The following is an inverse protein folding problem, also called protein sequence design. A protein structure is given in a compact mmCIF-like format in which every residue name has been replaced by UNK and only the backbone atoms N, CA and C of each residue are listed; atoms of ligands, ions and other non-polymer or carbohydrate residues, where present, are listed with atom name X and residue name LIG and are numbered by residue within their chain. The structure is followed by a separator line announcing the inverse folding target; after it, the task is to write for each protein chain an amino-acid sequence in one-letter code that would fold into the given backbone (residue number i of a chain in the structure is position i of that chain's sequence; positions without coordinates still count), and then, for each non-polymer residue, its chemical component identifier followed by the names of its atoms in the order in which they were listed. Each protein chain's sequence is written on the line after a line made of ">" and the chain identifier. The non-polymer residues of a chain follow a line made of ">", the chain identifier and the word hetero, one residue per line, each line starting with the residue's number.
data_IF_812839922436
#
_entry.id   IF_812839922436
#
_cell.length_a   1.000
_cell.length_b   1.000
_cell.length_c   1.000
_cell.angle_alpha   90.00
_cell.angle_beta   90.00
_cell.angle_gamma   90.00
#
_symmetry.space_group_name_H-M   'P 1'
#
loop_
_entity.id
_entity.type
_entity.pdbx_description
1 polymer ?
#
# COMPACT_ATOMS: atom_id res chain seq x y z
N UNK A 1 6.74 8.02 22.42
CA UNK A 1 7.35 6.41 22.37
C UNK A 1 8.86 6.30 22.46
N UNK A 2 9.39 5.35 23.25
CA UNK A 2 10.68 5.13 22.46
C UNK A 2 10.46 3.74 22.17
N UNK A 3 11.15 3.65 20.82
CA UNK A 3 11.58 2.47 20.21
C UNK A 3 13.00 1.63 20.32
N UNK A 4 12.76 0.17 20.85
CA UNK A 4 13.94 -0.61 21.14
C UNK A 4 14.85 -0.82 19.63
N UNK A 5 15.51 -1.78 19.64
CA UNK A 5 16.50 -2.23 18.86
C UNK A 5 15.63 -3.10 17.75
N UNK A 6 14.84 -4.19 18.95
CA UNK A 6 14.13 -5.24 18.69
C UNK A 6 13.10 -4.26 17.90
N UNK A 7 12.17 -3.45 18.24
CA UNK A 7 11.22 -3.26 17.25
C UNK A 7 11.49 -2.47 16.45
N UNK A 8 13.02 -1.64 15.94
CA UNK A 8 13.19 -1.20 14.58
C UNK A 8 13.52 -2.22 13.61
N UNK A 9 14.02 -3.31 14.32
CA UNK A 9 14.43 -4.27 13.42
C UNK A 9 13.00 -5.18 12.53
N UNK A 10 12.21 -4.83 13.93
CA UNK A 10 10.71 -5.83 13.78
C UNK A 10 10.10 -5.06 12.53
N UNK A 11 9.97 -3.59 12.62
CA UNK A 11 9.51 -2.96 12.17
C UNK A 11 9.79 -2.45 10.45
N UNK A 12 11.45 -2.51 10.43
CA UNK A 12 12.04 -2.41 8.96
C UNK A 12 11.78 -4.26 8.57
N UNK A 13 11.64 -5.00 8.73
CA UNK A 13 11.56 -5.97 8.16
C UNK A 13 9.90 -6.01 8.10
N UNK A 14 8.62 -5.51 8.22
CA UNK A 14 7.54 -5.56 7.98
C UNK A 14 6.91 -4.82 7.13
N UNK A 15 6.48 -6.02 6.04
CA UNK A 15 5.97 -5.76 4.80
C UNK A 15 5.29 -4.47 4.58
N UNK A 16 4.00 -5.18 5.66
CA UNK A 16 2.50 -4.37 4.69
C UNK A 16 1.34 -5.67 5.35
N UNK A 17 0.48 -5.65 4.89
CA UNK A 17 -0.91 -6.16 5.11
C UNK A 17 -1.05 -6.79 3.66
N UNK A 18 -2.15 -8.20 4.03
CA UNK A 18 -2.32 -9.02 3.04
C UNK A 18 -1.27 -9.96 2.53
N UNK A 19 -1.25 -11.14 1.95
CA UNK A 19 -0.52 -12.55 0.86
C UNK A 19 -0.14 -11.66 -0.02
N UNK A 20 1.38 -11.09 -0.07
CA UNK A 20 1.99 -10.25 -1.10
C UNK A 20 2.17 -11.75 -2.24
N UNK A 21 2.27 -12.89 -2.04
CA UNK A 21 2.77 -13.90 -2.52
C UNK A 21 1.69 -14.39 -3.82
N UNK A 22 0.42 -13.89 -3.26
CA UNK A 22 -0.99 -14.08 -3.88
C UNK A 22 -1.24 -12.83 -4.72
N UNK A 23 -0.89 -11.83 -4.04
CA UNK A 23 -1.13 -10.34 -4.71
C UNK A 23 -1.27 -10.21 -6.49
N UNK A 24 -2.54 -9.69 -6.95
CA UNK A 24 -3.06 -9.05 -7.82
C UNK A 24 -2.67 -7.87 -8.79
N UNK A 25 -2.69 -6.87 -7.11
CA UNK A 25 -2.68 -5.47 -7.27
C UNK A 25 -2.12 -5.28 -5.63
N UNK A 26 -0.95 -4.43 -5.44
CA UNK A 26 -0.09 -3.97 -4.82
C UNK A 26 -0.58 -2.71 -4.89
N UNK A 27 -0.82 -2.14 -3.51
CA UNK A 27 -1.33 -0.94 -3.07
C UNK A 27 -0.09 -0.54 -2.42
N UNK A 28 1.12 -0.01 -2.80
CA UNK A 28 2.03 0.69 -2.04
C UNK A 28 1.93 2.07 -1.39
N UNK A 29 1.76 2.28 -0.29
CA UNK A 29 1.56 3.30 0.36
C UNK A 29 3.11 4.09 1.09
N UNK A 30 2.84 5.33 1.64
CA UNK A 30 3.89 5.84 1.74
C UNK A 30 4.40 5.21 3.76
N UNK A 31 3.42 4.95 4.46
CA UNK A 31 3.36 4.13 5.84
C UNK A 31 2.09 4.12 6.40
N UNK A 32 2.06 3.11 7.12
CA UNK A 32 0.85 2.30 7.93
C UNK A 32 0.16 3.52 8.98
N UNK A 33 -1.06 3.49 9.01
CA UNK A 33 -2.28 4.00 9.65
C UNK A 33 -1.91 3.01 11.03
N UNK A 34 -2.29 4.15 12.45
CA UNK A 34 -2.36 3.84 13.71
C UNK A 34 -4.37 3.27 13.56
N UNK A 35 -4.87 3.93 12.56
CA UNK A 35 -6.40 4.24 13.14
C UNK A 35 -6.92 4.81 14.37
N UNK A 36 -7.71 3.76 15.12
CA UNK A 36 -8.07 4.17 16.47
C UNK A 36 -7.02 3.56 17.87
N UNK A 37 -6.20 3.02 17.37
CA UNK A 37 -5.19 2.14 18.33
C UNK A 37 -4.21 3.26 19.13
N UNK A 38 -3.76 2.60 20.11
CA UNK A 38 -2.43 3.72 20.67
C UNK A 38 -1.19 3.31 19.66
N UNK A 39 -0.42 3.77 19.96
CA UNK A 39 1.43 3.78 19.18
C UNK A 39 1.55 2.47 19.94
N UNK A 40 1.58 2.02 21.45
CA UNK A 40 2.24 1.22 21.67
C UNK A 40 1.33 -0.21 21.43
N UNK A 41 0.30 0.01 21.34
CA UNK A 41 -0.73 -1.51 20.93
C UNK A 41 -0.24 -1.66 19.59
N UNK A 42 -0.03 -0.99 18.43
CA UNK A 42 0.27 -0.52 17.07
C UNK A 42 1.19 -1.52 17.28
N UNK A 43 2.42 -1.18 17.43
CA UNK A 43 3.66 -1.09 17.55
C UNK A 43 3.68 -3.05 18.04
N UNK A 44 2.81 -3.38 19.42
CA UNK A 44 3.42 -4.52 19.66
C UNK A 44 2.46 -5.42 18.72
N UNK A 45 1.46 -5.17 17.99
CA UNK A 45 0.45 -5.53 17.35
C UNK A 45 1.23 -5.90 16.13
N UNK A 46 1.92 -5.15 15.35
CA UNK A 46 2.91 -5.39 14.10
C UNK A 46 4.23 -6.52 14.50
N UNK A 47 4.97 -6.05 15.64
CA UNK A 47 6.00 -6.60 16.08
C UNK A 47 5.94 -7.72 16.41
N UNK A 48 5.22 -8.48 16.79
CA UNK A 48 4.89 -10.17 17.12
C UNK A 48 4.41 -10.73 16.49
N UNK A 49 3.24 -10.04 14.84
CA UNK A 49 2.54 -10.96 14.30
C UNK A 49 3.23 -12.01 13.57
N UNK A 50 4.47 -12.20 13.08
CA UNK A 50 5.54 -13.23 12.64
C UNK A 50 5.36 -14.51 14.07
N UNK A 51 5.62 -14.08 15.15
CA UNK A 51 5.35 -15.48 15.92
C UNK A 51 4.11 -15.96 16.44
N UNK A 52 2.93 -15.37 15.67
CA UNK A 52 1.34 -15.75 15.72
C UNK A 52 1.46 -16.37 14.21
N UNK A 53 1.60 -16.05 13.54
CA UNK A 53 2.10 -17.17 12.16
C UNK A 53 3.35 -16.99 11.22
N UNK A 54 3.74 -18.36 11.25
CA UNK A 54 4.94 -18.36 10.62
C UNK A 54 4.79 -18.46 8.72
N UNK A 55 3.77 -18.88 8.07
CA UNK A 55 3.01 -18.49 6.85
C UNK A 55 3.02 -17.34 6.63
N UNK A 56 3.20 -16.18 6.83
CA UNK A 56 3.06 -14.67 6.77
C UNK A 56 4.69 -14.27 6.74
N UNK A 57 5.45 -15.01 6.56
CA UNK A 57 7.21 -14.88 6.62
C UNK A 57 7.11 -14.81 5.07
N UNK A 58 8.78 -14.09 4.51
CA UNK A 58 8.72 -14.22 3.07
C UNK A 58 10.34 -15.46 3.16
N UNK A 59 9.38 -16.77 2.81
CA UNK A 59 10.32 -18.10 2.76
C UNK A 59 10.42 -18.90 4.47
N UNK A 60 9.59 -18.33 5.13
CA UNK A 60 9.78 -18.78 6.36
C UNK A 60 10.39 -17.70 7.50
N UNK A 61 11.08 -17.05 6.87
CA UNK A 61 12.10 -16.17 7.48
C UNK A 61 11.40 -14.64 7.71
N UNK A 62 10.96 -14.56 9.39
CA UNK A 62 10.43 -13.00 9.08
C UNK A 62 11.63 -11.60 8.79
N UNK A 63 12.98 -12.00 9.62
CA UNK A 63 13.70 -10.97 9.03
C UNK A 63 14.24 -10.43 7.33
N UNK A 64 13.54 -11.49 6.56
CA UNK A 64 14.03 -10.97 5.32
C UNK A 64 12.34 -10.45 4.85
N UNK A 65 11.42 -10.71 5.89
CA UNK A 65 10.22 -9.96 5.58
C UNK A 65 9.11 -10.46 6.18
N UNK A 66 8.12 -9.64 6.74
CA UNK A 66 6.69 -10.48 6.88
C UNK A 66 5.41 -9.59 7.12
N UNK A 67 4.05 -10.10 6.79
CA UNK A 67 3.30 -9.03 6.28
C UNK A 67 2.31 -9.65 7.37
N UNK A 68 0.55 -8.85 7.73
CA UNK A 68 -0.14 -9.08 8.54
C UNK A 68 -1.11 -9.35 7.36
N UNK A 69 -1.60 -10.45 8.15
CA UNK A 69 -2.97 -10.69 7.21
C UNK A 69 -4.19 -11.22 8.51
N UNK A 70 -5.21 -10.48 7.88
CA UNK A 70 -6.65 -10.68 8.86
C UNK A 70 -7.43 -11.62 8.03
N UNK A 71 -8.02 -12.26 8.80
CA UNK A 71 -8.91 -13.74 8.08
C UNK A 71 -10.01 -13.10 7.30
N UNK A 72 -10.29 -13.05 5.84
CA UNK A 72 -11.33 -12.99 5.30
C UNK A 72 -12.78 -14.03 6.27
N UNK A 73 -13.97 -13.01 6.65
CA UNK A 73 -14.86 -13.79 7.62
C UNK A 73 -16.41 -13.24 7.34
N UNK A 74 -17.24 -13.51 5.72
CA UNK A 74 -18.17 -13.31 5.45
C UNK A 74 -19.16 -13.87 6.13
N UNK A 75 -19.87 -12.45 5.91
CA UNK A 75 -21.25 -12.00 7.44
C UNK A 75 -20.59 -12.00 8.49
N UNK A 76 -19.47 -11.75 9.00
CA UNK A 76 -19.09 -11.48 10.36
C UNK A 76 -18.55 -10.10 10.03
N UNK A 77 -19.25 -9.19 10.58
CA UNK A 77 -18.37 -6.89 10.33
C UNK A 77 -17.64 -7.19 11.38
N UNK A 78 -16.59 -6.86 10.96
CA UNK A 78 -15.52 -5.85 12.05
C UNK A 78 -15.57 -4.61 12.04
N UNK A 79 -15.21 -4.10 13.15
CA UNK A 79 -15.66 -2.63 13.17
C UNK A 79 -13.80 -2.12 11.93
N UNK A 80 -14.62 -1.08 10.80
CA UNK A 80 -13.31 -1.28 10.09
C UNK A 80 -13.07 0.77 9.90
N UNK A 81 -11.54 0.99 10.51
CA UNK A 81 -11.70 2.69 10.43
C UNK A 81 -12.37 3.35 9.28
N UNK A 82 -12.85 4.76 9.76
CA UNK A 82 -12.94 5.56 8.62
C UNK A 82 -12.19 5.99 7.69
N UNK A 83 -12.00 5.48 6.59
CA UNK A 83 -10.71 5.82 6.30
C UNK A 83 -11.15 6.19 4.49
N UNK A 84 -10.82 7.39 3.91
CA UNK A 84 -10.97 7.32 2.78
C UNK A 84 -10.65 6.74 1.52
N UNK A 85 -8.89 6.22 1.87
CA UNK A 85 -8.35 5.47 0.95
C UNK A 85 -9.39 4.09 1.10
N UNK A 86 -8.97 3.31 2.23
CA UNK A 86 -10.16 1.93 2.33
C UNK A 86 -11.05 2.19 1.30
N UNK A 87 -12.18 3.12 1.44
CA UNK A 87 -13.34 3.34 0.71
C UNK A 87 -13.14 3.32 -0.90
N UNK A 88 -12.20 4.09 -1.25
CA UNK A 88 -11.87 4.10 -2.70
C UNK A 88 -10.95 3.34 -3.20
N UNK A 89 -10.07 2.20 -2.30
CA UNK A 89 -9.62 0.96 -2.67
C UNK A 89 -10.79 -0.21 -2.80
N UNK A 90 -11.55 -0.49 -2.15
CA UNK A 90 -12.60 -1.01 -2.18
C UNK A 90 -13.38 -0.62 -2.97
N UNK A 91 -14.24 0.28 -3.47
CA UNK A 91 -14.59 0.71 -4.97
C UNK A 91 -13.92 0.41 -6.00
N UNK A 92 -12.70 1.00 -6.15
CA UNK A 92 -11.67 0.12 -7.29
C UNK A 92 -12.02 -1.03 -7.45
N UNK A 93 -11.45 -2.03 -6.13
CA UNK A 93 -11.82 -3.13 -6.56
C UNK A 93 -13.25 -4.09 -6.77
N UNK A 94 -14.00 -3.74 -6.32
CA UNK A 94 -15.50 -3.89 -6.36
C UNK A 94 -16.00 -4.04 -7.85
N UNK A 95 -15.52 -2.85 -8.58
CA UNK A 95 -15.55 -1.93 -9.92
C UNK A 95 -14.80 -3.37 -10.81
N UNK A 96 -13.72 -3.41 -10.53
CA UNK A 96 -13.07 -4.50 -11.44
C UNK A 96 -13.47 -5.53 -11.35
N UNK A 97 -13.53 -6.35 -10.23
CA UNK A 97 -14.38 -7.33 -10.34
C UNK A 97 -15.62 -7.78 -11.09
N UNK A 98 -16.59 -6.72 -10.99
CA UNK A 98 -18.11 -6.51 -11.51
C UNK A 98 -17.75 -6.19 -13.02
N UNK A 99 -17.73 -6.83 -13.91
CA UNK A 99 -17.12 -6.34 -15.28
C UNK A 99 -18.76 -6.03 -16.19
N UNK A 100 -19.50 -6.82 -15.33
CA UNK A 100 -21.17 -6.70 -15.83
C UNK A 100 -21.70 -5.17 -15.47
N UNK A 101 -21.41 -4.64 -14.41
CA UNK A 101 -21.76 -3.58 -13.81
C UNK A 101 -20.97 -2.33 -14.73
N UNK A 102 -21.15 -0.92 -14.88
CA UNK A 102 -20.52 0.28 -15.69
C UNK A 102 -19.57 0.89 -14.29
N UNK A 103 -18.58 0.85 -14.78
CA UNK A 103 -17.43 0.82 -13.18
C UNK A 103 -18.16 2.33 -12.75
N UNK A 104 -18.77 3.37 -13.27
CA UNK A 104 -18.66 4.60 -13.21
C UNK A 104 -20.39 4.24 -11.44
N UNK A 105 -20.96 3.52 -11.97
CA UNK A 105 -22.15 3.13 -11.00
C UNK A 105 -21.50 2.88 -9.43
N UNK A 106 -20.16 2.00 -9.32
CA UNK A 106 -19.21 2.23 -7.86
C UNK A 106 -18.49 3.36 -7.37
N UNK A 107 -18.89 4.16 -8.03
CA UNK A 107 -17.99 5.55 -7.66
C UNK A 107 -19.53 6.61 -7.25
N UNK A 108 -20.69 6.69 -7.09
CA UNK A 108 -21.45 7.41 -7.07
C UNK A 108 -21.62 7.62 -5.57
N UNK A 109 -21.59 8.68 -5.28
CA UNK A 109 -21.72 9.16 -4.01
C UNK A 109 -22.70 8.97 -2.72
N UNK A 110 -24.48 9.14 -4.09
CA UNK A 110 -25.40 9.14 -3.06
C UNK A 110 -26.28 7.74 -3.20
N UNK A 111 -25.65 6.99 -3.83
CA UNK A 111 -26.40 5.29 -4.12
C UNK A 111 -25.80 4.50 -2.55
N UNK A 112 -27.35 4.90 -1.47
CA UNK A 112 -27.17 4.15 -0.72
C UNK A 112 -27.12 2.63 -0.78
N UNK A 113 -27.28 1.58 -1.72
CA UNK A 113 -26.82 0.09 -1.87
C UNK A 113 -25.20 -0.07 -2.18
N UNK A 114 -25.12 0.62 -3.45
CA UNK A 114 -22.85 1.36 -3.54
C UNK A 114 -22.73 1.29 -1.54
N UNK A 115 -23.24 2.47 -1.33
CA UNK A 115 -22.54 2.19 -0.15
C UNK A 115 -22.39 1.21 1.52
N UNK A 116 -23.63 0.43 0.91
CA UNK A 116 -23.38 -0.21 1.93
C UNK A 116 -22.55 -1.54 1.04
N UNK A 117 -22.45 -1.78 -0.36
CA UNK A 117 -22.06 -2.92 -0.60
C UNK A 117 -20.22 -2.86 -0.08
N UNK A 118 -20.12 -1.55 -0.10
CA UNK A 118 -18.22 -0.87 -0.23
C UNK A 118 -18.39 -1.15 1.38
N UNK A 119 -19.44 -0.60 2.20
CA UNK A 119 -19.36 -1.09 3.79
C UNK A 119 -18.96 -2.47 4.29
N UNK A 120 -20.41 -3.50 3.70
CA UNK A 120 -19.75 -4.65 3.44
C UNK A 120 -18.52 -5.23 3.27
N UNK A 121 -18.11 -4.96 2.35
CA UNK A 121 -16.84 -5.35 1.45
C UNK A 121 -15.86 -5.48 2.51
N UNK A 122 -15.88 -3.73 3.42
CA UNK A 122 -14.78 -4.05 3.97
C UNK A 122 -14.89 -4.37 5.18
N UNK A 123 -15.81 -4.46 5.79
CA UNK A 123 -16.52 -5.43 6.82
C UNK A 123 -16.59 -6.63 7.08
N UNK A 124 -16.03 -7.47 5.62
CA UNK A 124 -15.87 -8.62 5.77
C UNK A 124 -14.71 -8.95 5.15
N UNK A 125 -13.77 -8.30 5.01
CA UNK A 125 -12.29 -8.37 5.16
C UNK A 125 -12.07 -8.26 3.72
N UNK A 126 -12.77 -7.45 2.79
CA UNK A 126 -12.61 -7.50 1.37
C UNK A 126 -11.22 -7.03 0.76
N UNK A 127 -10.40 -6.28 1.53
CA UNK A 127 -8.82 -5.66 0.74
C UNK A 127 -8.34 -6.53 2.01
N UNK A 128 -6.80 -6.70 1.37
CA UNK A 128 -5.95 -7.27 2.01
C UNK A 128 -6.18 -8.53 2.87
N UNK A 129 -6.99 -9.40 2.70
CA UNK A 129 -7.02 -10.75 2.66
C UNK A 129 -7.47 -12.07 2.10
N UNK A 130 -7.19 -13.26 2.46
CA UNK A 130 -7.11 -14.49 1.27
C UNK A 130 -8.83 -14.57 1.12
N UNK A 131 -8.85 -13.95 0.27
CA UNK A 131 -10.54 -13.90 -0.02
C UNK A 131 -10.90 -14.26 -1.67
N UNK A 132 -12.14 -14.74 -2.31
CA UNK A 132 -12.60 -15.24 -3.51
C UNK A 132 -12.25 -13.39 -4.22
N UNK A 133 -11.46 -13.95 -5.58
CA UNK A 133 -11.84 -12.37 -6.50
C UNK A 133 -10.24 -11.87 -6.53
N UNK A 134 -10.25 -10.56 -7.05
CA UNK A 134 -9.17 -9.88 -6.98
C UNK A 134 -7.78 -9.87 -5.81
N UNK A 135 -7.09 -10.72 -5.54
CA UNK A 135 -5.93 -10.80 -4.30
C UNK A 135 -5.74 -9.07 -4.22
N UNK A 136 -5.31 -8.46 -3.48
CA UNK A 136 -4.92 -7.46 -3.02
C UNK A 136 -3.86 -7.35 -1.90
N UNK A 137 -2.57 -6.70 -1.27
CA UNK A 137 -1.65 -6.05 -0.37
C UNK A 137 -1.45 -4.71 -0.40
N UNK A 138 -1.13 -4.33 0.32
CA UNK A 138 -0.83 -3.00 1.09
C UNK A 138 0.67 -3.18 1.71
N UNK A 139 1.44 -2.53 1.29
CA UNK A 139 2.41 -2.25 1.35
C UNK A 139 3.19 -0.89 1.87
N UNK A 140 4.09 -0.89 2.92
CA UNK A 140 4.35 0.39 3.50
C UNK A 140 5.77 0.81 3.08
N UNK A 141 5.89 2.03 2.52
CA UNK A 141 7.30 1.91 1.91
C UNK A 141 8.01 2.62 3.33
N UNK A 142 7.69 3.78 4.03
CA UNK A 142 7.96 4.01 5.17
C UNK A 142 7.91 2.81 6.57
N UNK A 143 8.57 2.52 7.25
CA UNK A 143 8.71 1.26 8.28
C UNK A 143 8.05 1.66 9.57
N UNK A 144 7.53 2.79 9.49
CA UNK A 144 7.12 3.26 11.37
C UNK A 144 5.89 3.80 10.66
N UNK A 145 4.80 3.03 11.70
CA UNK A 145 3.49 3.46 11.42
C UNK A 145 3.16 5.26 12.43
N UNK A 146 2.43 5.92 11.68
CA UNK A 146 1.61 7.17 12.54
C UNK A 146 0.17 7.04 12.34
N UNK A 147 -0.42 8.69 12.97
CA UNK A 147 -1.79 8.33 12.86
C UNK A 147 -2.10 9.13 11.13
N UNK A 148 -1.42 10.10 10.89
CA UNK A 148 -1.50 10.68 9.54
C UNK A 148 -0.10 11.29 8.88
N UNK A 149 -0.45 11.21 7.97
CA UNK A 149 0.84 12.12 7.12
C UNK A 149 1.24 13.43 7.66
N UNK A 150 0.09 13.97 8.22
CA UNK A 150 0.56 15.42 8.40
C UNK A 150 1.14 15.68 10.19
N UNK A 151 0.90 14.65 10.78
CA UNK A 151 1.07 14.57 12.38
C UNK A 151 2.71 13.89 12.80
N UNK A 152 3.02 14.74 13.64
CA UNK A 152 4.67 14.41 13.86
C UNK A 152 4.78 12.91 14.23
N UNK A 153 6.06 12.07 14.08
CA UNK A 153 6.31 11.06 14.56
C UNK A 153 6.28 10.60 15.78
N UNK A 154 5.46 10.05 16.17
CA UNK A 154 5.26 10.01 18.35
C UNK A 154 6.30 9.10 18.83
N UNK A 155 7.60 8.65 18.41
CA UNK A 155 8.88 8.25 18.48
C UNK A 155 9.62 8.63 19.15
N UNK A 156 9.96 8.92 19.88
CA UNK A 156 10.85 9.75 21.30
C UNK A 156 12.26 9.44 20.81
N UNK A 157 12.72 8.71 20.36
CA UNK A 157 13.83 8.16 19.74
C UNK A 157 14.43 8.61 18.07
N UNK A 158 13.15 8.80 17.62
CA UNK A 158 13.60 9.37 15.71
C UNK A 158 13.25 10.69 15.51
N UNK A 159 14.42 10.96 15.37
CA UNK A 159 14.76 12.57 14.32
C UNK A 159 13.71 12.73 12.83
N UNK A 160 12.44 13.17 12.89
CA UNK A 160 11.26 13.13 12.14
C UNK A 160 11.92 13.74 10.85
N UNK A 161 13.01 14.62 11.05
CA UNK A 161 13.77 15.46 9.55
C UNK A 161 14.16 14.52 8.96
N UNK A 162 15.26 13.98 9.64
CA UNK A 162 16.25 12.99 8.94
C UNK A 162 15.66 11.89 8.47
N UNK A 163 14.47 11.37 9.41
CA UNK A 163 13.87 9.87 8.48
C UNK A 163 13.23 10.45 7.55
N UNK A 164 11.99 11.21 7.51
CA UNK A 164 11.66 11.77 6.19
C UNK A 164 12.39 11.89 5.04
N UNK A 165 13.76 12.82 5.50
CA UNK A 165 14.37 12.56 4.23
C UNK A 165 15.21 11.82 3.50
N UNK A 166 15.63 10.30 4.33
CA UNK A 166 16.39 9.73 3.94
C UNK A 166 15.00 8.90 3.09
N UNK A 167 13.58 8.55 3.48
CA UNK A 167 12.76 8.02 3.07
C UNK A 167 12.24 9.02 1.41
N UNK A 168 12.74 9.67 1.66
CA UNK A 168 11.79 10.84 0.13
C UNK A 168 13.44 11.25 -0.34
N UNK A 169 14.77 10.21 0.07
CA UNK A 169 15.95 10.64 -1.22
C UNK A 169 16.19 12.34 -1.11
N UNK A 170 16.22 12.68 -0.17
CA UNK A 170 16.28 14.18 0.52
C UNK A 170 17.76 14.47 1.03
N UNK A 171 17.98 13.20 1.60
CA UNK A 171 19.75 13.17 2.56
C UNK A 171 20.62 13.20 1.42
N UNK A 172 21.76 13.84 1.98
CA UNK A 172 22.80 13.81 1.55
C UNK A 172 23.89 12.89 1.84
N UNK A 173 24.87 12.37 1.41
CA UNK A 173 24.93 10.69 1.04
C UNK A 173 25.86 10.51 2.64
N UNK A 174 26.41 11.53 3.80
CA UNK A 174 27.37 11.22 4.61
C UNK A 174 26.95 10.94 6.42
N UNK A 175 26.05 11.79 6.53
CA UNK A 175 25.46 12.04 7.84
C UNK A 175 24.00 11.60 8.77
N UNK A 176 23.29 10.81 7.47
CA UNK A 176 21.53 10.62 7.54
C UNK A 176 21.66 9.19 7.83
N UNK A 177 21.50 8.68 9.50
CA UNK A 177 21.47 7.74 10.24
C UNK A 177 20.49 6.39 9.46
N UNK A 178 19.44 7.29 8.70
CA UNK A 178 18.51 6.29 8.46
C UNK A 178 18.53 6.21 7.05
N UNK A 179 19.77 6.09 6.05
CA UNK A 179 20.14 6.02 5.04
C UNK A 179 20.14 3.90 5.17
N UNK A 180 21.12 3.62 6.01
CA UNK A 180 20.83 2.24 6.39
C UNK A 180 19.93 1.65 6.33
N UNK A 181 18.74 2.65 7.06
CA UNK A 181 17.20 1.69 6.86
C UNK A 181 17.01 1.70 5.59
N UNK A 182 16.91 2.80 5.13
CA UNK A 182 15.84 3.11 3.49
C UNK A 182 16.74 1.70 2.80
N UNK A 183 17.96 1.34 2.91
CA UNK A 183 18.51 0.50 2.09
C UNK A 183 18.64 -0.81 2.57
N UNK A 184 18.30 -0.63 3.74
CA UNK A 184 17.55 -2.23 4.33
C UNK A 184 15.78 -2.50 3.86
N UNK A 185 15.20 -1.51 3.42
CA UNK A 185 14.03 -1.46 2.70
C UNK A 185 14.02 -2.19 1.64
N UNK A 186 14.45 -0.93 0.74
CA UNK A 186 15.44 -1.85 -0.59
C UNK A 186 15.40 -2.78 -0.94
N UNK A 187 16.53 -3.12 -0.29
CA UNK A 187 16.82 -5.05 -0.28
C UNK A 187 15.87 -5.75 -0.38
N UNK A 188 15.11 -5.47 1.20
CA UNK A 188 13.91 -6.37 1.25
C UNK A 188 12.88 -6.28 0.25
N UNK A 189 12.13 -5.17 -0.05
CA UNK A 189 11.33 -5.05 -1.46
C UNK A 189 11.56 -5.49 -2.82
N UNK A 190 12.84 -5.50 -2.85
CA UNK A 190 14.02 -5.98 -4.40
C UNK A 190 13.77 -7.48 -3.95
N UNK A 191 14.17 -8.24 -2.84
CA UNK A 191 13.84 -9.65 -2.80
C UNK A 191 12.18 -10.09 -2.86
N UNK A 192 11.23 -9.19 -2.44
CA UNK A 192 10.21 -9.70 -2.11
C UNK A 192 9.49 -9.52 -3.74
N UNK A 193 9.71 -8.16 -4.28
CA UNK A 193 9.21 -8.56 -5.52
C UNK A 193 9.82 -9.44 -6.71
N UNK A 194 11.05 -9.86 -6.78
CA UNK A 194 11.75 -10.84 -7.60
C UNK A 194 10.85 -12.18 -7.08
N UNK A 195 10.95 -12.66 -5.89
CA UNK A 195 10.11 -14.21 -4.98
C UNK A 195 8.26 -13.98 -5.69
N UNK A 196 8.09 -12.80 -5.70
CA UNK A 196 6.61 -12.63 -5.65
C UNK A 196 5.98 -11.39 -6.88
N UNK A 197 6.46 -11.74 -8.21
CA UNK A 197 6.18 -11.09 -8.87
C UNK A 197 4.63 -10.99 -8.91
N UNK A 198 4.01 -9.35 -9.27
CA UNK A 198 2.65 -9.04 -8.77
C UNK A 198 2.68 -8.14 -10.05
N UNK A 199 1.37 -8.24 -11.09
CA UNK A 199 0.58 -7.66 -12.48
C UNK A 199 0.52 -6.05 -12.09
N UNK A 200 0.30 -5.93 -10.78
CA UNK A 200 -0.13 -4.15 -10.84
C UNK A 200 0.67 -3.46 -9.66
N UNK A 201 1.65 -2.92 -9.27
CA UNK A 201 1.35 -2.09 -8.78
C UNK A 201 1.14 -0.75 -8.60
N UNK A 202 0.36 -0.10 -7.50
CA UNK A 202 0.04 0.80 -7.42
C UNK A 202 0.17 2.12 -6.43
N UNK A 203 1.22 2.74 -6.67
CA UNK A 203 1.99 3.79 -5.70
C UNK A 203 1.14 5.11 -5.62
N UNK A 204 0.94 4.99 -4.26
CA UNK A 204 -0.09 5.87 -3.83
C UNK A 204 0.60 7.22 -2.92
N UNK A 205 0.54 8.52 -3.33
CA UNK A 205 0.95 9.86 -2.87
C UNK A 205 2.45 9.88 -3.23
N UNK A 206 3.00 10.27 -2.15
CA UNK A 206 4.51 11.20 -3.05
C UNK A 206 5.35 10.25 -4.12
N UNK A 207 4.62 10.25 -5.34
CA UNK A 207 5.09 10.08 -6.64
C UNK A 207 6.93 9.91 -6.75
N UNK A 208 6.94 11.25 -6.72
CA UNK A 208 8.99 11.61 -6.93
C UNK A 208 10.03 10.51 -5.82
N UNK A 209 8.87 10.48 -5.14
CA UNK A 209 9.77 9.44 -3.54
C UNK A 209 9.67 8.05 -4.03
N UNK A 210 8.54 7.63 -4.70
CA UNK A 210 8.13 6.52 -5.10
C UNK A 210 9.00 6.13 -6.70
N UNK A 211 9.13 7.40 -7.08
CA UNK A 211 9.98 6.85 -8.83
C UNK A 211 11.34 6.42 -8.21
N UNK A 212 11.93 6.80 -7.29
CA UNK A 212 13.16 6.73 -6.96
C UNK A 212 13.51 5.26 -6.28
N UNK A 213 12.36 5.19 -5.18
CA UNK A 213 12.36 3.57 -4.54
C UNK A 213 12.07 2.46 -5.71
N UNK A 214 11.35 2.72 -6.42
CA UNK A 214 11.47 2.18 -7.37
C UNK A 214 12.11 1.65 -8.53
N UNK A 215 13.24 2.69 -9.08
CA UNK A 215 14.33 2.96 -9.60
C UNK A 215 15.60 1.89 -8.66
N UNK A 216 15.53 2.28 -7.74
CA UNK A 216 16.63 1.38 -6.39
C UNK A 216 15.85 -0.17 -6.30
N UNK A 217 15.00 -0.41 -6.91
CA UNK A 217 14.54 -2.07 -6.96
C UNK A 217 14.51 -2.74 -8.20
N UNK A 218 14.63 -2.17 -9.83
CA UNK A 218 14.62 -2.62 -10.56
C UNK A 218 15.76 -1.86 -12.02
N UNK A 219 16.18 -0.52 -10.88
CA UNK A 219 16.87 0.30 -11.86
C UNK A 219 16.60 1.45 -12.36
N UNK A 220 16.96 2.54 -13.26
CA UNK A 220 16.36 3.31 -14.07
C UNK A 220 15.17 3.20 -14.83
N UNK A 221 13.75 3.42 -14.52
CA UNK A 221 12.53 3.46 -14.85
C UNK A 221 12.01 4.97 -15.62
N UNK A 222 11.78 4.37 -17.11
CA UNK A 222 11.21 5.29 -17.49
C UNK A 222 9.49 5.48 -17.10
N UNK A 223 9.12 6.89 -17.21
CA UNK A 223 7.38 7.21 -16.61
C UNK A 223 6.63 7.60 -18.01
N UNK A 224 5.53 7.61 -18.09
CA UNK A 224 4.64 8.22 -19.10
C UNK A 224 3.58 8.94 -18.14
N UNK A 225 3.74 10.37 -18.28
CA UNK A 225 2.30 10.69 -17.39
C UNK A 225 1.28 10.89 -18.36
N UNK A 226 0.32 10.59 -17.83
CA UNK A 226 -1.17 10.49 -18.68
C UNK A 226 -2.40 11.33 -17.52
N UNK A 227 -2.93 11.82 -18.23
CA UNK A 227 -3.82 12.61 -17.67
C UNK A 227 -5.28 11.72 -18.05
N UNK A 228 -5.71 11.21 -16.96
CA UNK A 228 -7.50 10.64 -16.70
C UNK A 228 -8.36 11.37 -17.22
N UNK A 229 -9.65 11.02 -18.23
CA UNK A 229 -10.54 11.84 -18.51
C UNK A 229 -11.80 10.94 -17.82
N UNK A 230 -12.56 11.70 -17.65
CA UNK A 230 -13.10 13.17 -17.59
C UNK A 230 -12.40 13.89 -16.24
N UNK A 231 -11.22 13.02 -15.42
CA UNK A 231 -11.32 13.84 -13.82
C UNK A 231 -10.40 14.97 -14.41
N UNK A 232 -9.45 14.47 -15.15
CA UNK A 232 -8.24 15.61 -15.56
C UNK A 232 -6.75 15.33 -14.04
N UNK A 233 -7.07 14.32 -13.70
CA UNK A 233 -6.08 13.71 -12.74
C UNK A 233 -4.88 12.99 -13.50
N UNK A 234 -3.84 13.50 -13.09
CA UNK A 234 -2.44 12.89 -13.79
C UNK A 234 -1.77 11.78 -13.29
N UNK A 235 -1.50 10.82 -13.57
CA UNK A 235 -0.47 9.69 -13.19
C UNK A 235 0.42 9.84 -13.80
N UNK A 236 1.66 8.56 -13.36
CA UNK A 236 2.96 8.61 -13.77
C UNK A 236 2.77 6.69 -14.42
N UNK A 237 2.92 6.25 -15.40
CA UNK A 237 2.85 4.82 -15.54
C UNK A 237 4.73 4.38 -15.69
N UNK A 238 4.64 3.42 -15.43
CA UNK A 238 6.06 2.42 -16.34
C UNK A 238 5.90 2.65 -17.64
N UNK A 239 6.86 2.92 -18.32
CA UNK A 239 6.12 2.75 -20.05
C UNK A 239 6.53 1.21 -20.47
N UNK A 240 7.44 0.11 -19.43
CA UNK A 240 7.70 -1.01 -19.85
C UNK A 240 7.13 -1.57 -18.61
N UNK A 241 7.23 -2.65 -19.49
CA UNK A 241 6.60 -4.10 -17.98
C UNK A 241 8.24 -3.94 -17.19
N UNK A 242 7.98 -4.26 -16.01
CA UNK A 242 9.18 -3.82 -14.97
C UNK A 242 9.12 -5.61 -13.88
N UNK A 243 10.36 -5.72 -14.14
CA UNK A 243 10.37 -7.41 -13.77
C UNK A 243 9.89 -8.62 -14.90
N UNK A 244 9.79 -9.54 -14.19
CA UNK A 244 8.92 -10.50 -15.06
C UNK A 244 7.32 -10.15 -15.61
N UNK A 245 6.56 -9.45 -14.81
CA UNK A 245 4.95 -9.42 -15.21
C UNK A 245 4.72 -7.74 -14.78
N UNK A 246 5.40 -6.94 -13.95
CA UNK A 246 4.78 -5.61 -13.15
C UNK A 246 4.81 -4.96 -13.95
N UNK A 247 3.27 -3.96 -14.18
CA UNK A 247 3.26 -2.49 -14.42
C UNK A 247 2.98 -1.40 -12.96
N UNK A 248 3.82 -0.26 -12.92
CA UNK A 248 3.72 0.40 -11.59
C UNK A 248 3.19 1.76 -12.50
N UNK A 249 2.01 1.89 -11.57
CA UNK A 249 1.41 3.05 -11.78
C UNK A 249 1.49 3.93 -10.52
N UNK A 250 1.82 5.38 -10.57
CA UNK A 250 2.24 6.25 -9.58
C UNK A 250 1.26 7.09 -9.83
N UNK A 251 0.25 7.95 -8.14
CA UNK A 251 -0.85 8.23 -8.38
C UNK A 251 -1.06 9.53 -6.87
N UNK A 252 -1.36 9.96 -7.38
CA UNK A 252 -1.87 11.39 -5.66
C UNK A 252 -2.57 10.27 -5.12
N UNK A 253 -2.73 10.40 -3.69
CA UNK A 253 -2.99 10.12 -2.64
C UNK A 253 -4.76 9.55 -2.78
N UNK A 254 -4.93 8.47 -2.56
CA UNK A 254 -6.31 8.22 -2.74
C UNK A 254 -7.13 8.92 -1.47
N UNK A 255 -7.19 10.25 -1.44
CA UNK A 255 -7.35 10.51 -0.54
C UNK A 255 -9.20 12.00 -1.18
N UNK A 256 -10.13 12.47 -0.16
CA UNK A 256 -11.20 12.61 -0.91
C UNK A 256 -10.31 14.36 -1.82
N UNK A 257 -9.37 14.92 -1.17
CA UNK A 257 -9.30 16.25 -1.81
C UNK A 257 -8.41 15.71 -3.10
N UNK A 258 -7.61 14.52 -3.23
CA UNK A 258 -6.65 14.19 -4.48
C UNK A 258 -6.96 13.78 -5.19
N UNK A 259 -7.38 12.38 -5.38
CA UNK A 259 -7.93 11.38 -6.58
C UNK A 259 -9.22 11.43 -6.74
N UNK A 260 -9.79 11.72 -5.35
CA UNK A 260 -11.54 11.87 -4.97
C UNK A 260 -12.11 10.58 -5.53
N UNK A 261 -13.38 10.51 -5.93
CA UNK A 261 -14.29 9.29 -6.27
C UNK A 261 -13.69 9.84 -7.76
N UNK A 262 -13.69 11.13 -8.73
CA UNK A 262 -13.47 10.74 -9.99
C UNK A 262 -12.40 10.31 -10.92
N UNK A 263 -11.00 10.58 -9.67
CA UNK A 263 -9.99 10.05 -9.99
C UNK A 263 -9.57 8.88 -10.15
N UNK A 264 -10.14 8.37 -9.08
CA UNK A 264 -9.71 6.83 -8.66
C UNK A 264 -11.17 5.96 -9.47
N UNK A 265 -12.12 6.47 -10.12
CA UNK A 265 -13.36 6.34 -11.00
C UNK A 265 -12.22 6.07 -12.44
N UNK A 266 -11.85 7.02 -12.54
CA UNK A 266 -10.76 6.67 -14.45
C UNK A 266 -9.85 5.85 -14.02
N UNK A 267 -9.13 6.17 -13.29
CA UNK A 267 -8.23 5.13 -13.12
C UNK A 267 -8.39 3.63 -12.73
N UNK A 268 -9.44 3.11 -12.32
CA UNK A 268 -10.38 1.87 -12.37
C UNK A 268 -10.84 1.57 -14.04
N UNK A 269 -11.16 2.21 -14.09
CA UNK A 269 -11.27 2.71 -16.11
C UNK A 269 -10.27 2.50 -16.86
N UNK A 270 -8.89 3.20 -16.45
CA UNK A 270 -8.08 2.38 -17.25
C UNK A 270 -7.27 1.62 -17.05
N UNK A 271 -7.23 1.23 -15.35
CA UNK A 271 -7.11 -0.53 -15.49
C UNK A 271 -7.56 -1.30 -15.99
N UNK A 272 -9.08 -1.21 -16.31
CA UNK A 272 -9.95 -2.07 -16.89
C UNK A 272 -9.19 -2.01 -17.88
N UNK A 273 -9.02 -1.51 -18.78
CA UNK A 273 -9.05 -1.11 -20.34
C UNK A 273 -7.96 -1.63 -20.74
N UNK A 274 -6.76 -1.34 -19.57
CA UNK A 274 -5.21 -1.67 -20.41
C UNK A 274 -3.98 -2.85 -19.30
N UNK A 275 -4.87 -3.39 -18.25
CA UNK A 275 -3.91 -4.21 -17.51
C UNK A 275 -4.52 -5.01 -17.63
N UNK A 276 -3.93 -6.50 -17.87
CA UNK A 276 -4.70 -7.95 -17.30
C UNK A 276 -3.47 -8.25 -16.04
N UNK A 277 -4.30 -8.62 -15.33
CA UNK A 277 -4.41 -9.01 -14.03
C UNK A 277 -4.51 -10.53 -13.74
N UNK A 278 -4.44 -11.04 -14.80
CA UNK A 278 -4.79 -12.68 -14.87
C UNK A 278 -3.54 -13.40 -15.22
#
# INVERSE_FOLDING_TARGET
>A
MYLTEEHIHSLLSFIGYGDVSKAQIIFLGNEGGLGDRSVEDNIASICFTYKENVNHCVHGDWTKGYWKQDQWKPGREVRVPRSPFLRLCSRMILALEHPDQPIHSWFQQADHNVIQDVKRFLMEGGLFTDRPGIQTALLDWRPLPRKREADPLPYDNINQKSYIDAFNFFDRPNNNPYIEWRTKRLSLFQDLMKSYPVPLILGIGNIPAKKRMVDGIWGEQIYEEITLQPSGKKIAISKNIIGDNTRVILTPFFGYEHMGYSGVKDLAQYISDHIELR
#
